data_IF_908896063313
#
_entry.id   IF_908896063313
#
_cell.length_a   1.000
_cell.length_b   1.000
_cell.length_c   1.000
_cell.angle_alpha   90.00
_cell.angle_beta   90.00
_cell.angle_gamma   90.00
#
_symmetry.space_group_name_H-M   'P 1'
#
loop_
_entity.id
_entity.type
_entity.pdbx_description
1 polymer ?
#
# COMPACT_ATOMS: atom_id res chain seq x y z
N UNK A 1 3.15 -62.72 18.96
CA UNK A 1 2.06 -61.67 18.71
C UNK A 1 1.95 -60.08 19.01
N UNK A 2 1.83 -60.90 20.36
CA UNK A 2 1.26 -59.95 21.91
C UNK A 2 2.45 -58.51 21.76
N UNK A 3 3.36 -59.20 22.28
CA UNK A 3 4.79 -57.65 22.56
C UNK A 3 4.99 -56.88 21.30
N UNK A 4 5.20 -57.47 19.90
CA UNK A 4 4.93 -56.24 18.96
C UNK A 4 3.57 -55.63 18.60
N UNK A 5 2.72 -55.96 18.39
CA UNK A 5 1.08 -55.06 18.85
C UNK A 5 1.71 -54.28 19.17
N UNK A 6 1.69 -54.37 20.62
CA UNK A 6 1.28 -53.06 22.13
C UNK A 6 2.55 -52.48 22.03
N UNK A 7 3.68 -52.73 21.38
CA UNK A 7 4.74 -51.88 21.09
C UNK A 7 5.99 -51.86 22.92
N UNK A 8 5.98 -53.05 23.16
CA UNK A 8 6.35 -53.44 24.13
C UNK A 8 7.88 -53.92 24.22
N UNK A 9 8.19 -54.05 22.66
CA UNK A 9 9.82 -54.56 22.51
C UNK A 9 10.39 -53.28 21.92
N UNK A 10 9.89 -51.97 21.90
CA UNK A 10 10.31 -51.35 21.25
C UNK A 10 11.00 -50.45 22.26
N UNK A 11 12.54 -50.22 22.30
CA UNK A 11 13.57 -49.48 22.71
C UNK A 11 13.36 -48.40 22.12
N UNK A 12 13.35 -47.32 22.85
CA UNK A 12 12.79 -45.39 21.92
C UNK A 12 13.35 -45.23 21.38
N UNK A 13 14.16 -45.91 20.12
CA UNK A 13 14.72 -44.68 19.16
C UNK A 13 13.68 -44.83 17.81
N UNK A 14 12.45 -44.43 18.46
CA UNK A 14 11.62 -43.97 17.16
C UNK A 14 11.79 -42.77 16.89
N UNK A 15 12.78 -42.78 15.72
CA UNK A 15 12.67 -41.18 14.88
C UNK A 15 12.04 -40.83 14.54
N UNK A 16 11.39 -40.20 14.92
CA UNK A 16 10.20 -39.12 14.81
C UNK A 16 9.99 -38.93 13.71
N UNK A 17 9.84 -39.19 12.00
CA UNK A 17 9.87 -38.84 11.33
C UNK A 17 9.04 -37.30 11.38
N UNK A 18 10.08 -36.34 11.83
CA UNK A 18 9.96 -34.84 11.45
C UNK A 18 9.57 -34.55 10.14
N UNK A 19 8.28 -34.23 10.11
CA UNK A 19 7.99 -33.63 8.47
C UNK A 19 9.03 -32.61 8.01
N UNK A 20 9.68 -32.63 7.22
CA UNK A 20 10.26 -31.16 6.73
C UNK A 20 9.72 -30.88 5.56
N UNK A 21 9.00 -29.17 6.33
CA UNK A 21 8.03 -28.75 5.60
C UNK A 21 9.49 -27.49 4.35
N UNK A 22 10.25 -28.11 3.11
CA UNK A 22 11.10 -27.70 2.07
C UNK A 22 10.12 -26.16 1.70
N UNK A 23 10.97 -24.94 2.93
CA UNK A 23 10.43 -23.47 2.18
C UNK A 23 11.51 -23.06 1.21
N UNK A 24 11.16 -23.97 -0.03
CA UNK A 24 12.07 -23.46 -1.29
C UNK A 24 11.45 -22.04 -1.78
N UNK A 25 12.42 -21.24 -1.82
CA UNK A 25 12.47 -19.83 -2.22
C UNK A 25 12.02 -20.11 -4.20
N UNK A 26 10.75 -18.74 -4.23
CA UNK A 26 10.36 -18.77 -5.22
C UNK A 26 11.42 -18.80 -6.21
N UNK A 27 11.63 -20.33 -6.86
CA UNK A 27 12.73 -19.62 -8.30
C UNK A 27 12.62 -19.55 -9.41
N UNK A 28 11.13 -19.46 -9.71
CA UNK A 28 10.09 -19.00 -10.93
C UNK A 28 9.57 -17.82 -10.83
N UNK A 29 10.27 -17.16 -12.74
CA UNK A 29 10.13 -16.29 -12.80
C UNK A 29 7.87 -16.04 -12.81
N UNK A 30 7.91 -14.90 -12.51
CA UNK A 30 6.38 -14.23 -12.79
C UNK A 30 5.88 -14.24 -13.99
N UNK A 31 4.89 -13.93 -14.55
CA UNK A 31 4.43 -13.60 -16.06
C UNK A 31 5.11 -12.34 -16.97
N UNK A 32 4.60 -11.34 -15.57
CA UNK A 32 5.31 -9.88 -16.42
C UNK A 32 6.52 -9.87 -15.61
N UNK A 33 7.72 -10.11 -14.87
CA UNK A 33 9.05 -10.16 -14.64
C UNK A 33 9.93 -11.66 -14.20
N UNK A 34 10.91 -11.29 -14.62
CA UNK A 34 12.20 -12.34 -14.69
C UNK A 34 12.36 -12.35 -13.38
N UNK A 35 13.10 -13.57 -12.97
CA UNK A 35 13.33 -13.62 -11.30
C UNK A 35 14.75 -12.85 -11.13
N UNK A 36 15.18 -11.94 -12.28
CA UNK A 36 16.85 -11.58 -11.92
C UNK A 36 16.12 -9.92 -11.40
N UNK A 37 15.26 -9.76 -12.39
CA UNK A 37 14.25 -8.13 -12.22
C UNK A 37 13.66 -8.01 -10.80
N UNK A 38 13.26 -9.31 -10.32
CA UNK A 38 12.49 -9.12 -9.28
C UNK A 38 13.87 -9.03 -8.13
N UNK A 39 14.62 -9.99 -8.24
CA UNK A 39 15.82 -9.61 -7.35
C UNK A 39 16.44 -8.69 -7.27
N UNK A 40 16.75 -7.77 -8.37
CA UNK A 40 16.97 -6.39 -8.16
C UNK A 40 16.23 -5.19 -7.43
N UNK A 41 15.15 -5.71 -7.74
CA UNK A 41 14.16 -4.29 -7.21
C UNK A 41 14.26 -4.76 -5.43
N UNK A 42 14.20 -5.93 -5.22
CA UNK A 42 14.10 -6.44 -3.74
C UNK A 42 15.47 -6.15 -3.22
N UNK A 43 16.62 -6.01 -4.05
CA UNK A 43 17.77 -5.78 -3.16
C UNK A 43 18.39 -4.53 -3.41
N UNK A 44 17.68 -3.46 -4.31
CA UNK A 44 18.53 -1.97 -4.01
C UNK A 44 18.55 -2.00 -2.20
N UNK A 45 19.09 -0.91 -2.21
CA UNK A 45 19.53 -0.20 -1.35
C UNK A 45 18.56 0.81 -0.86
N UNK A 46 17.83 0.82 0.84
CA UNK A 46 17.11 1.63 1.27
C UNK A 46 16.91 3.47 0.85
N UNK A 47 18.24 3.48 0.93
CA UNK A 47 18.42 5.12 0.77
C UNK A 47 18.06 5.46 -0.79
N UNK A 48 18.47 4.29 -2.18
CA UNK A 48 18.02 4.45 -3.38
C UNK A 48 16.26 4.43 -3.34
N UNK A 49 15.62 3.58 -2.49
CA UNK A 49 14.30 3.08 -2.67
C UNK A 49 13.73 4.74 -2.26
N UNK A 50 13.98 5.21 -0.69
CA UNK A 50 13.84 6.07 -0.22
C UNK A 50 13.71 7.86 -0.94
N UNK A 51 14.61 7.81 -1.51
CA UNK A 51 15.19 8.56 -2.66
C UNK A 51 13.88 9.02 -3.61
N UNK A 52 13.66 7.60 -4.36
CA UNK A 52 12.45 7.19 -5.20
C UNK A 52 11.29 7.67 -5.02
N UNK A 53 10.67 7.20 -3.27
CA UNK A 53 9.99 7.76 -2.81
C UNK A 53 9.31 9.38 -2.52
N UNK A 54 10.80 9.77 -1.99
CA UNK A 54 10.35 11.24 -1.81
C UNK A 54 10.44 11.74 -3.13
N UNK A 55 11.13 11.81 -4.13
CA UNK A 55 11.13 12.22 -5.85
C UNK A 55 9.36 12.09 -5.61
N UNK A 56 8.52 11.02 -5.91
CA UNK A 56 7.46 10.83 -6.16
C UNK A 56 6.29 11.56 -5.40
N UNK A 57 6.83 11.49 -4.07
CA UNK A 57 6.25 12.17 -3.38
C UNK A 57 6.34 14.01 -3.18
N UNK A 58 7.23 14.43 -4.24
CA UNK A 58 7.76 15.82 -3.75
C UNK A 58 6.85 16.39 -5.27
N UNK A 59 6.84 14.88 -6.25
CA UNK A 59 5.82 15.40 -7.62
C UNK A 59 4.64 15.39 -7.68
N UNK A 60 4.16 14.32 -6.78
CA UNK A 60 2.76 14.52 -6.05
C UNK A 60 2.26 15.66 -5.84
N UNK A 61 3.21 16.30 -4.90
CA UNK A 61 2.72 17.58 -4.04
C UNK A 61 2.85 19.09 -5.34
N UNK A 62 4.07 18.97 -5.80
CA UNK A 62 4.00 19.99 -6.70
C UNK A 62 3.11 19.93 -7.50
N UNK A 63 2.46 18.52 -8.58
CA UNK A 63 1.31 18.94 -9.41
C UNK A 63 -0.31 18.57 -8.69
N UNK A 64 -0.12 18.75 -7.61
CA UNK A 64 -1.07 19.10 -6.25
C UNK A 64 -1.59 20.57 -6.41
N UNK A 65 -0.19 21.08 -6.35
CA UNK A 65 -0.29 23.00 -5.88
C UNK A 65 -0.87 23.57 -7.18
N UNK A 66 -0.12 22.77 -8.17
CA UNK A 66 -0.25 23.11 -9.99
C UNK A 66 -1.62 23.08 -10.12
N UNK A 67 -2.28 21.89 -9.70
CA UNK A 67 -3.84 21.85 -10.25
C UNK A 67 -4.66 22.79 -9.04
N UNK A 68 -4.65 23.03 -7.89
CA UNK A 68 -4.62 24.02 -7.07
C UNK A 68 -4.76 25.48 -7.44
N UNK A 69 -3.53 25.68 -7.98
CA UNK A 69 -3.24 27.04 -8.74
C UNK A 69 -4.15 27.08 -10.16
N UNK A 70 -4.21 26.50 -10.51
CA UNK A 70 -5.42 26.02 -12.04
C UNK A 70 -6.66 26.52 -11.55
N UNK A 71 -7.09 25.74 -10.36
CA UNK A 71 -8.44 25.97 -9.96
C UNK A 71 -8.91 27.63 -9.44
N UNK A 72 -7.38 27.65 -8.72
CA UNK A 72 -7.66 29.36 -8.35
C UNK A 72 -7.67 30.48 -9.28
N UNK A 73 -6.75 30.19 -10.53
CA UNK A 73 -6.88 31.25 -11.30
C UNK A 73 -8.37 31.18 -12.39
N UNK A 74 -8.57 29.58 -12.27
CA UNK A 74 -9.99 30.07 -13.17
C UNK A 74 -10.98 30.32 -12.16
N UNK A 75 -10.98 30.52 -10.98
CA UNK A 75 -11.93 30.80 -9.86
C UNK A 75 -11.64 32.52 -9.92
N UNK A 76 -10.95 33.23 -10.24
CA UNK A 76 -10.63 34.75 -10.45
C UNK A 76 -11.08 35.05 -11.66
N UNK A 77 -11.18 34.20 -12.78
CA UNK A 77 -11.42 35.07 -14.28
C UNK A 77 -13.06 34.69 -13.95
N UNK A 78 -14.08 34.45 -12.23
CA UNK A 78 -15.69 34.39 -12.75
C UNK A 78 -15.80 35.01 -11.82
N UNK A 79 -14.75 36.55 -11.26
CA UNK A 79 -15.36 37.25 -10.23
C UNK A 79 -15.07 39.07 -10.67
N UNK A 80 -15.60 39.15 -11.51
CA UNK A 80 -15.99 40.46 -12.11
C UNK A 80 -16.95 40.52 -12.67
N UNK A 81 -17.75 40.27 -11.83
CA UNK A 81 -19.59 40.83 -12.83
C UNK A 81 -20.15 41.79 -11.30
N UNK A 82 -20.43 43.08 -11.07
CA UNK A 82 -20.56 44.26 -10.92
C UNK A 82 -21.63 44.04 -9.62
N UNK A 83 -21.33 44.32 -8.64
CA UNK A 83 -23.00 44.66 -7.24
C UNK A 83 -24.25 45.06 -8.02
N UNK A 84 -24.92 44.12 -7.48
CA UNK A 84 -26.53 44.46 -7.89
C UNK A 84 -26.90 44.17 -6.21
N UNK A 85 -27.58 45.14 -6.27
CA UNK A 85 -28.95 45.19 -4.64
C UNK A 85 -29.09 43.65 -4.18
N UNK A 86 -29.17 43.55 -2.65
CA UNK A 86 -29.47 42.31 -1.48
C UNK A 86 -31.18 42.95 -2.02
N UNK A 87 -32.40 41.92 -1.70
CA UNK A 87 -32.65 41.86 -0.25
C UNK A 87 -32.64 40.35 0.67
N UNK A 88 -32.55 40.72 1.99
CA UNK A 88 -32.77 40.20 3.59
C UNK A 88 -33.49 38.65 2.87
N UNK A 89 -32.95 37.64 3.33
CA UNK A 89 -33.51 37.28 4.51
C UNK A 89 -33.80 35.65 4.30
N UNK A 90 -33.09 34.26 5.38
CA UNK A 90 -34.15 33.29 5.61
C UNK A 90 -32.44 32.71 6.86
N UNK A 91 -32.81 33.18 7.85
CA UNK A 91 -31.74 32.17 9.16
C UNK A 91 -32.84 31.26 9.27
N UNK A 92 -31.80 29.75 8.96
CA UNK A 92 -31.67 28.68 9.34
C UNK A 92 -30.74 27.67 8.71
N UNK A 93 -29.91 26.96 9.92
CA UNK A 93 -30.23 26.86 11.19
C UNK A 93 -29.08 25.58 11.31
N UNK A 94 -28.25 25.44 12.08
CA UNK A 94 -27.70 24.06 12.74
C UNK A 94 -27.07 23.00 11.36
N UNK A 95 -25.60 22.34 11.30
CA UNK A 95 -25.26 21.62 12.18
C UNK A 95 -24.53 20.73 11.95
N UNK A 96 -23.19 21.23 12.12
CA UNK A 96 -22.59 19.80 11.77
C UNK A 96 -23.44 18.25 12.20
N UNK A 97 -23.00 17.56 10.78
CA UNK A 97 -23.14 15.66 11.13
C UNK A 97 -22.05 14.84 10.35
N UNK A 98 -21.83 14.23 11.53
CA UNK A 98 -20.94 13.03 10.56
C UNK A 98 -21.73 11.73 10.56
N UNK A 99 -21.03 11.51 8.89
CA UNK A 99 -21.30 9.65 8.89
C UNK A 99 -20.03 9.56 8.47
#
# INVERSE_FOLDING_TARGET
MYRKQHKKDIAAEAVKKRRRATKKPYSRSIVGATLEVIQKKRTEKPEVRDAAHEAALREIKKTKDEKMAEVMAKSQTQSKVPKGAAPKGTKLGGGGGKR
#
